data_IF_580803544712
#
_entry.id   IF_580803544712
#
_cell.length_a   1.000
_cell.length_b   1.000
_cell.length_c   1.000
_cell.angle_alpha   90.00
_cell.angle_beta   90.00
_cell.angle_gamma   90.00
#
_symmetry.space_group_name_H-M   'P 1'
#
loop_
_entity.id
_entity.type
_entity.pdbx_description
1 polymer ?
#
# COMPACT_ATOMS: atom_id res chain seq x y z
N UNK A 1 16.89 -4.27 1.82
CA UNK A 1 16.14 -4.91 0.54
C UNK A 1 15.16 -5.44 1.70
N UNK A 2 13.84 -4.62 2.56
CA UNK A 2 12.83 -5.13 3.68
C UNK A 2 12.14 -6.70 2.71
N UNK A 3 12.07 -6.83 1.28
CA UNK A 3 11.11 -7.64 0.91
C UNK A 3 11.85 -8.45 -0.38
N UNK A 4 13.00 -8.42 -0.02
CA UNK A 4 13.99 -9.55 -1.32
C UNK A 4 15.00 -10.18 -0.11
N UNK A 5 15.67 -11.41 -0.62
CA UNK A 5 16.73 -12.65 -0.10
C UNK A 5 18.18 -11.65 -0.79
N UNK A 6 18.74 -12.42 -0.39
CA UNK A 6 20.21 -12.27 -0.54
C UNK A 6 20.26 -12.22 -2.20
N UNK A 7 19.34 -13.12 -2.79
CA UNK A 7 19.38 -13.32 -4.45
C UNK A 7 18.49 -12.75 -4.94
N UNK A 8 17.90 -11.92 -4.50
CA UNK A 8 16.99 -10.79 -4.69
C UNK A 8 15.72 -11.02 -5.18
N UNK A 9 15.27 -12.52 -4.39
CA UNK A 9 14.02 -12.83 -4.96
C UNK A 9 13.15 -12.21 -3.83
N UNK A 10 11.94 -11.91 -4.04
CA UNK A 10 10.93 -11.48 -3.33
C UNK A 10 10.31 -12.28 -1.89
N UNK A 11 10.83 -12.37 -0.85
CA UNK A 11 10.70 -13.48 0.07
C UNK A 11 9.00 -13.81 -0.35
N UNK A 12 8.12 -14.56 0.97
CA UNK A 12 6.99 -15.16 1.03
C UNK A 12 6.68 -13.63 1.64
N UNK A 13 6.89 -13.09 2.62
CA UNK A 13 6.20 -12.31 3.58
C UNK A 13 6.53 -11.06 2.39
N UNK A 14 6.92 -9.98 1.63
CA UNK A 14 7.03 -9.43 0.57
C UNK A 14 6.17 -9.97 -0.35
N UNK A 15 5.31 -11.26 -1.04
CA UNK A 15 4.84 -11.36 -1.68
C UNK A 15 3.13 -11.19 -1.25
N UNK A 16 3.15 -11.62 0.46
CA UNK A 16 1.91 -11.59 1.44
C UNK A 16 1.30 -9.90 1.34
N UNK A 17 2.37 -9.18 1.62
CA UNK A 17 2.42 -7.86 1.95
C UNK A 17 2.37 -6.81 0.58
N UNK A 18 2.67 -7.23 -0.11
CA UNK A 18 2.24 -7.13 -1.93
C UNK A 18 0.50 -7.31 -2.20
N UNK A 19 0.20 -8.37 -1.49
CA UNK A 19 -1.08 -9.24 -1.98
C UNK A 19 -2.25 -8.30 -0.84
N UNK A 20 -1.85 -8.42 0.24
CA UNK A 20 -2.56 -7.18 1.14
C UNK A 20 -2.82 -6.15 0.80
N UNK A 21 -1.79 -5.19 0.03
CA UNK A 21 -1.65 -3.73 -0.22
C UNK A 21 -2.39 -3.70 -2.16
N UNK A 22 -2.77 -4.53 -2.69
CA UNK A 22 -3.42 -5.02 -3.95
C UNK A 22 -4.68 -5.10 -3.25
N UNK A 23 -4.72 -6.25 -2.29
CA UNK A 23 -6.61 -6.66 -2.25
C UNK A 23 -6.89 -5.22 -2.16
N UNK A 24 -6.43 -3.92 -0.32
CA UNK A 24 -7.44 -2.97 -0.14
C UNK A 24 -6.98 -1.72 -1.15
N UNK A 25 -6.26 -1.90 -2.14
CA UNK A 25 -6.44 -0.96 -3.27
C UNK A 25 -7.63 -1.46 -4.52
N UNK A 26 -8.36 -2.07 -4.48
CA UNK A 26 -9.20 -2.50 -5.25
C UNK A 26 -11.05 -2.39 -4.22
N UNK A 27 -10.93 -2.86 -2.91
CA UNK A 27 -11.69 -2.97 -2.02
C UNK A 27 -12.47 -1.82 -1.79
N UNK A 28 -13.81 -1.47 -1.81
CA UNK A 28 -14.79 -0.94 -2.34
C UNK A 28 -15.40 -0.54 -1.10
N UNK A 29 -15.79 -2.27 0.12
CA UNK A 29 -16.80 -2.18 0.40
C UNK A 29 -15.91 -2.48 1.88
N UNK A 30 -16.35 -2.29 3.22
CA UNK A 30 -15.75 -2.31 4.24
C UNK A 30 -15.42 -3.49 4.52
N UNK A 31 -17.00 -4.17 4.64
CA UNK A 31 -16.67 -5.69 4.77
C UNK A 31 -15.60 -6.79 4.15
N UNK A 32 -15.20 -5.90 2.86
CA UNK A 32 -14.04 -6.53 2.76
C UNK A 32 -12.47 -6.32 3.06
N UNK A 33 -12.09 -5.53 3.63
CA UNK A 33 -11.44 -4.72 3.88
C UNK A 33 -10.98 -5.44 5.52
N UNK A 34 -11.52 -6.00 6.36
CA UNK A 34 -11.31 -6.50 7.42
C UNK A 34 -10.54 -8.05 7.60
N UNK A 35 -9.72 -8.57 8.47
CA UNK A 35 -8.61 -9.19 8.25
C UNK A 35 -8.68 -10.71 7.70
N UNK A 36 -9.83 -11.08 8.42
CA UNK A 36 -10.78 -12.07 7.63
C UNK A 36 -11.06 -11.89 6.59
N UNK A 37 -11.47 -11.32 5.85
CA UNK A 37 -12.16 -10.69 4.29
C UNK A 37 -10.52 -10.49 3.73
N UNK A 38 -9.77 -10.15 3.53
CA UNK A 38 -8.41 -10.00 3.38
C UNK A 38 -7.97 -11.22 3.58
N UNK A 39 -7.56 -12.26 4.47
CA UNK A 39 -6.91 -13.69 4.17
C UNK A 39 -7.67 -14.36 3.60
N UNK A 40 -8.84 -14.38 2.77
CA UNK A 40 -10.32 -15.59 2.31
C UNK A 40 -9.75 -14.91 1.23
N UNK A 41 -9.56 -13.43 0.64
CA UNK A 41 -9.10 -13.70 -0.67
C UNK A 41 -8.54 -13.69 -1.12
N UNK A 42 -7.49 -13.59 -0.72
CA UNK A 42 -5.46 -13.69 -1.08
C UNK A 42 -5.96 -15.48 -1.00
N UNK A 43 -6.16 -16.43 0.13
CA UNK A 43 -6.26 -17.37 0.38
C UNK A 43 -6.88 -18.07 -1.37
N UNK A 44 -7.97 -17.35 -1.96
CA UNK A 44 -8.76 -17.65 -3.06
C UNK A 44 -8.20 -17.84 -4.35
N UNK A 45 -7.36 -16.46 -4.28
CA UNK A 45 -6.54 -16.22 -5.09
C UNK A 45 -5.40 -17.05 -5.44
N UNK A 46 -4.80 -17.47 -4.66
CA UNK A 46 -3.88 -18.76 -4.73
C UNK A 46 -3.79 -20.41 -4.09
N UNK A 47 -5.35 -20.18 -4.47
CA UNK A 47 -5.96 -21.70 -4.48
C UNK A 47 -5.28 -22.32 -2.75
N UNK A 48 -4.76 -21.59 -1.57
CA UNK A 48 -4.95 -22.03 -0.45
C UNK A 48 -5.52 -22.18 0.63
N UNK A 49 -5.62 -23.13 1.80
CA UNK A 49 -6.61 -22.39 2.91
C UNK A 49 -6.24 -21.14 3.58
N UNK A 50 -7.65 -20.47 3.59
CA UNK A 50 -7.21 -19.17 4.42
C UNK A 50 -6.67 -19.29 5.61
N UNK A 51 -6.87 -20.76 6.66
CA UNK A 51 -6.26 -20.19 7.68
C UNK A 51 -5.06 -20.69 8.01
N UNK A 52 -4.50 -21.23 7.07
CA UNK A 52 -2.57 -21.16 6.85
C UNK A 52 -1.70 -19.55 6.81
N UNK A 53 -3.01 -18.93 6.02
CA UNK A 53 -1.85 -17.03 6.13
C UNK A 53 -2.81 -16.79 7.04
N UNK A 54 -3.61 -16.85 7.36
CA UNK A 54 -4.42 -15.37 8.67
C UNK A 54 -3.54 -15.40 9.59
N UNK A 55 -2.55 -15.78 10.44
CA UNK A 55 -1.68 -15.71 11.57
C UNK A 55 -0.49 -14.67 11.00
N UNK A 56 0.03 -15.20 9.35
CA UNK A 56 0.84 -14.21 8.43
C UNK A 56 0.42 -12.92 7.96
N UNK A 57 -0.87 -12.55 7.71
CA UNK A 57 -1.48 -11.61 7.38
C UNK A 57 -1.63 -10.83 8.82
N UNK A 58 -2.37 -11.23 9.83
CA UNK A 58 -2.29 -10.79 11.13
C UNK A 58 -0.53 -9.72 11.63
N UNK A 59 0.04 -10.66 11.49
CA UNK A 59 1.87 -10.22 11.67
C UNK A 59 2.40 -9.06 10.61
N UNK A 60 1.72 -9.19 9.62
CA UNK A 60 2.57 -8.56 8.06
C UNK A 60 1.65 -6.97 8.68
N UNK A 61 0.05 -7.34 9.12
CA UNK A 61 -0.69 -5.82 9.19
C UNK A 61 0.03 -5.27 10.51
N UNK A 62 -0.02 -5.70 11.62
CA UNK A 62 0.17 -5.50 12.91
C UNK A 62 1.97 -4.77 13.24
N UNK A 63 2.67 -5.51 12.40
CA UNK A 63 3.97 -5.39 13.01
C UNK A 63 4.43 -5.16 11.99
N UNK A 64 3.74 -4.86 10.44
CA UNK A 64 4.89 -3.88 9.20
C UNK A 64 3.71 -2.96 8.47
N UNK A 65 2.65 -3.45 8.11
CA UNK A 65 1.80 -2.40 7.19
C UNK A 65 1.37 -1.32 8.11
N UNK A 66 1.02 -1.09 9.00
CA UNK A 66 0.50 -0.30 10.07
C UNK A 66 1.67 0.52 10.70
N UNK A 67 2.35 0.03 11.22
CA UNK A 67 3.60 0.70 12.47
C UNK A 67 4.42 1.70 10.99
N UNK A 68 4.71 1.12 10.00
CA UNK A 68 5.27 2.19 8.90
C UNK A 68 4.17 2.76 8.16
N UNK A 69 2.88 3.30 9.26
CA UNK A 69 2.02 4.24 8.17
C UNK A 69 1.34 3.81 6.60
N UNK A 70 1.60 2.58 6.28
CA UNK A 70 0.95 2.28 4.53
C UNK A 70 -0.62 1.96 5.07
N UNK A 71 -0.58 0.92 5.93
CA UNK A 71 -1.97 0.62 6.31
C UNK A 71 -2.74 1.37 7.35
N UNK A 72 -4.05 1.77 7.86
CA UNK A 72 -4.55 2.14 8.65
C UNK A 72 -6.06 1.58 9.03
N UNK A 73 -6.28 1.77 9.93
CA UNK A 73 -7.69 1.02 10.52
C UNK A 73 -8.49 2.25 10.29
N UNK A 74 -9.42 1.95 9.29
CA UNK A 74 -10.57 2.98 9.01
C UNK A 74 -11.97 3.23 9.98
N UNK A 75 -12.05 2.25 11.04
CA UNK A 75 -13.30 1.71 11.85
C UNK A 75 -13.81 0.47 12.07
N UNK A 76 -14.77 0.39 12.44
CA UNK A 76 -15.38 -1.07 12.90
C UNK A 76 -16.60 -1.15 12.54
N UNK A 77 -16.98 -2.54 11.70
CA UNK A 77 -18.01 -3.03 11.86
C UNK A 77 -18.48 -4.06 13.01
N UNK A 78 -20.06 -3.77 13.08
CA UNK A 78 -20.82 -4.07 14.17
C UNK A 78 -20.60 -5.80 13.92
N UNK A 79 -20.87 -6.57 15.18
CA UNK A 79 -20.75 -7.88 15.45
C UNK A 79 -21.97 -7.99 14.83
N UNK A 80 -22.31 -9.11 14.15
CA UNK A 80 -23.61 -9.52 14.09
C UNK A 80 -24.57 -9.99 14.52
N UNK A 81 -24.48 -10.52 15.53
CA UNK A 81 -25.11 -11.87 16.58
C UNK A 81 -24.53 -11.63 18.10
N UNK A 82 -25.14 -12.26 19.30
CA UNK A 82 -25.11 -12.89 20.17
C UNK A 82 -24.49 -11.96 21.58
N UNK A 83 -25.14 -12.17 22.51
CA UNK A 83 -24.39 -10.98 24.25
C UNK A 83 -23.54 -9.89 24.21
N UNK A 84 -22.76 -10.80 23.31
CA UNK A 84 -21.30 -10.32 23.83
C UNK A 84 -20.94 -9.57 22.64
N UNK A 85 -21.70 -9.06 21.72
CA UNK A 85 -21.52 -8.37 20.42
C UNK A 85 -22.02 -6.99 20.85
N UNK A 86 -22.67 -6.50 22.08
CA UNK A 86 -22.65 -5.40 22.85
C UNK A 86 -21.82 -4.85 23.67
N UNK A 87 -20.71 -5.87 23.88
CA UNK A 87 -19.50 -5.31 24.83
C UNK A 87 -18.08 -5.53 24.00
N UNK A 88 -18.28 -6.07 22.49
CA UNK A 88 -16.87 -6.06 22.45
C UNK A 88 -17.22 -4.52 21.23
N UNK A 89 -16.17 -3.99 20.91
CA UNK A 89 -15.72 -3.09 19.90
C UNK A 89 -15.42 -2.86 18.40
N UNK A 90 -16.47 -4.00 18.25
CA UNK A 90 -16.78 -4.40 16.79
C UNK A 90 -15.25 -4.75 16.06
N UNK A 91 -15.81 -5.25 14.59
CA UNK A 91 -14.66 -6.08 13.74
C UNK A 91 -13.67 -4.76 13.06
N UNK A 92 -12.52 -4.45 13.36
CA UNK A 92 -11.69 -3.56 12.42
C UNK A 92 -11.67 -3.85 10.79
N UNK A 93 -11.62 -2.80 10.10
CA UNK A 93 -11.44 -3.12 8.87
C UNK A 93 -10.71 -1.83 8.22
N UNK A 94 -9.88 -2.19 7.46
CA UNK A 94 -8.60 -1.10 6.81
C UNK A 94 -8.36 -0.32 5.92
N UNK A 95 -8.06 0.39 5.57
CA UNK A 95 -7.49 1.08 4.10
C UNK A 95 -6.17 1.64 4.21
N UNK A 96 -6.08 2.23 3.02
CA UNK A 96 -4.34 2.11 2.31
C UNK A 96 -4.64 4.20 3.38
N UNK A 97 -3.39 4.54 3.60
CA UNK A 97 -2.79 5.58 3.67
C UNK A 97 -2.77 6.33 2.74
N UNK A 98 -2.10 7.50 2.44
CA UNK A 98 -1.72 8.29 1.36
C UNK A 98 -0.21 7.33 1.16
N UNK A 99 0.47 7.17 2.19
CA UNK A 99 2.11 6.75 1.90
C UNK A 99 1.48 5.07 1.73
N UNK A 100 0.70 4.64 1.33
CA UNK A 100 -0.35 2.94 1.25
C UNK A 100 -0.62 2.96 -0.16
N UNK A 101 -1.15 4.35 -0.71
CA UNK A 101 -1.26 4.78 -2.03
C UNK A 101 -0.28 5.17 -2.47
N UNK A 102 1.00 5.37 -2.73
CA UNK A 102 2.15 5.64 -3.01
C UNK A 102 2.99 4.29 -3.55
N UNK A 103 2.71 3.71 -2.33
CA UNK A 103 3.34 2.21 -2.55
C UNK A 103 2.83 1.37 -3.83
N UNK A 104 1.31 1.49 -3.33
CA UNK A 104 0.73 0.85 -4.59
C UNK A 104 0.83 1.17 -5.89
N UNK A 105 0.86 2.39 -6.31
CA UNK A 105 1.62 2.83 -7.16
C UNK A 105 2.82 2.30 -7.89
N UNK A 106 3.85 1.48 -7.44
CA UNK A 106 5.28 1.14 -7.13
C UNK A 106 4.71 -0.20 -7.35
N UNK A 107 3.80 -0.30 -7.14
CA UNK A 107 3.71 -2.30 -7.67
C UNK A 107 2.74 -2.52 -9.34
N UNK A 108 3.44 -3.03 -9.83
CA UNK A 108 2.84 -3.97 -11.56
C UNK A 108 1.52 -4.38 -11.37
N UNK A 109 1.35 -5.40 -10.47
CA UNK A 109 0.22 -5.64 -10.62
C UNK A 109 -1.11 -5.12 -10.30
N UNK A 110 -1.26 -4.28 -9.71
CA UNK A 110 -2.00 -3.40 -9.65
C UNK A 110 -2.96 -2.44 -10.71
N UNK A 111 -4.43 -3.22 -11.00
CA UNK A 111 -5.17 -2.85 -12.31
C UNK A 111 -5.52 -1.45 -12.12
N UNK A 112 -5.39 -0.56 -11.15
CA UNK A 112 -5.98 0.55 -10.94
C UNK A 112 -5.33 2.02 -10.61
N UNK A 113 -4.24 1.95 -10.95
CA UNK A 113 -3.07 2.56 -10.50
C UNK A 113 -3.47 4.25 -10.73
N UNK A 114 -3.94 4.28 -12.13
CA UNK A 114 -4.42 5.10 -12.66
C UNK A 114 -5.70 5.69 -11.79
N UNK A 115 -6.42 5.15 -11.08
CA UNK A 115 -7.62 5.78 -10.01
C UNK A 115 -6.93 6.37 -9.35
N UNK A 116 -5.84 5.54 -8.74
CA UNK A 116 -5.59 5.88 -6.80
C UNK A 116 -4.69 6.73 -7.27
N UNK A 117 -3.65 7.11 -8.62
CA UNK A 117 -3.17 8.92 -8.72
C UNK A 117 -4.33 9.59 -8.53
N UNK A 118 -5.10 9.81 -9.38
CA UNK A 118 -6.21 10.32 -9.30
C UNK A 118 -6.96 10.41 -8.11
N UNK A 119 -6.81 9.78 -7.32
CA UNK A 119 -7.69 9.67 -5.78
C UNK A 119 -6.48 10.57 -5.03
N UNK A 120 -5.29 10.30 -5.05
CA UNK A 120 -3.99 10.90 -3.84
C UNK A 120 -3.89 12.36 -4.52
N UNK A 121 -4.33 12.77 -5.43
CA UNK A 121 -4.63 14.25 -5.47
C UNK A 121 -5.26 14.63 -5.33
N UNK A 122 -6.30 14.38 -4.39
CA UNK A 122 -7.21 15.08 -4.24
C UNK A 122 -7.27 15.41 -2.57
N UNK A 123 -6.33 14.19 -2.24
CA UNK A 123 -5.56 13.99 -0.64
C UNK A 123 -4.41 15.25 -0.06
N UNK A 124 -3.89 15.40 -1.23
CA UNK A 124 -2.51 16.54 -1.28
C UNK A 124 -2.72 17.20 -0.05
N UNK A 125 -1.84 17.54 0.71
CA UNK A 125 -1.79 17.97 2.08
C UNK A 125 -1.60 19.64 1.73
N UNK A 126 -0.72 20.15 0.73
CA UNK A 126 -0.55 21.71 0.79
C UNK A 126 -0.04 21.69 -1.37
N UNK A 127 -0.15 23.00 -2.10
CA UNK A 127 -0.10 22.98 -3.00
C UNK A 127 1.35 22.45 -3.37
N UNK A 128 2.10 22.14 -2.84
CA UNK A 128 4.01 21.51 -3.34
C UNK A 128 3.43 20.24 -3.96
N UNK A 129 2.68 19.49 -3.07
CA UNK A 129 2.46 18.20 -3.23
C UNK A 129 1.42 17.78 -4.30
N UNK A 130 -0.16 19.28 -3.77
CA UNK A 130 -0.61 18.69 -5.49
C UNK A 130 0.17 18.84 -6.66
N UNK A 131 0.72 20.12 -6.89
CA UNK A 131 1.57 20.22 -8.19
C UNK A 131 2.62 18.95 -8.52
N UNK A 132 3.02 18.47 -7.78
CA UNK A 132 3.86 17.03 -7.77
C UNK A 132 3.44 15.89 -8.42
N UNK A 133 1.67 16.08 -7.85
CA UNK A 133 1.01 14.18 -8.19
C UNK A 133 0.33 15.00 -9.03
N UNK A 134 -0.35 16.41 -9.44
CA UNK A 134 -0.48 16.56 -11.44
C UNK A 134 0.54 16.31 -11.95
N UNK A 135 1.57 16.74 -11.98
CA UNK A 135 2.78 16.63 -12.90
C UNK A 135 2.82 15.11 -13.15
N UNK A 136 2.62 14.23 -12.13
CA UNK A 136 2.70 12.82 -12.31
C UNK A 136 1.74 12.25 -12.95
N UNK A 137 0.12 12.31 -12.49
CA UNK A 137 -1.00 12.46 -13.37
C UNK A 137 -0.45 13.08 -14.82
N UNK A 138 -0.02 14.36 -15.52
CA UNK A 138 0.36 14.04 -16.67
C UNK A 138 1.19 13.69 -17.11
N UNK A 139 1.89 12.83 -16.83
CA UNK A 139 3.18 12.16 -17.39
C UNK A 139 2.74 10.60 -17.12
N UNK A 140 1.96 10.32 -16.41
CA UNK A 140 1.32 8.84 -16.74
C UNK A 140 0.31 9.02 -17.87
N UNK A 141 -0.04 10.10 -18.54
CA UNK A 141 -0.94 10.09 -19.52
C UNK A 141 -0.27 10.14 -20.37
N UNK A 142 0.80 10.22 -20.75
CA UNK A 142 1.97 10.99 -22.09
C UNK A 142 2.54 9.30 -22.15
N UNK A 143 3.09 9.35 -20.56
CA UNK A 143 4.14 7.98 -20.56
C UNK A 143 3.96 6.95 -19.81
N UNK A 144 2.70 6.17 -19.17
CA UNK A 144 2.17 5.40 -18.46
C UNK A 144 3.47 4.41 -17.98
N UNK A 145 4.38 3.87 -18.45
CA UNK A 145 5.43 2.86 -17.88
C UNK A 145 6.42 3.46 -17.13
N UNK A 146 6.98 5.21 -18.29
CA UNK A 146 8.05 5.79 -17.21
C UNK A 146 7.49 6.62 -16.26
N UNK A 147 5.90 7.48 -15.60
CA UNK A 147 5.72 7.53 -14.54
C UNK A 147 5.44 6.92 -13.66
N UNK A 148 4.87 5.44 -13.62
CA UNK A 148 4.89 4.46 -12.98
C UNK A 148 6.45 4.20 -12.57
N UNK A 149 7.19 3.98 -13.47
CA UNK A 149 8.79 3.57 -12.97
C UNK A 149 9.59 4.98 -11.50
N UNK A 150 8.73 5.99 -12.35
CA UNK A 150 9.20 6.65 -11.01
C UNK A 150 8.76 6.62 -9.85
N UNK A 151 7.52 6.54 -9.60
CA UNK A 151 6.63 5.96 -8.19
C UNK A 151 7.57 4.46 -7.39
N UNK A 152 7.97 3.71 -8.59
CA UNK A 152 8.81 2.26 -8.16
C UNK A 152 10.23 2.82 -7.71
N UNK A 153 10.77 3.64 -7.97
CA UNK A 153 12.01 4.40 -7.75
C UNK A 153 12.46 5.02 -6.49
N UNK A 154 11.16 5.94 -6.54
CA UNK A 154 10.82 6.57 -5.33
C UNK A 154 10.94 5.55 -4.02
N UNK A 155 9.62 5.05 -4.03
CA UNK A 155 9.72 4.02 -2.89
C UNK A 155 10.83 3.07 -2.85
N UNK A 156 11.44 2.28 -3.76
CA UNK A 156 12.86 1.55 -3.70
C UNK A 156 13.94 2.40 -2.58
N UNK A 157 13.78 3.99 -2.81
CA UNK A 157 14.78 4.95 -2.02
C UNK A 157 14.69 5.04 -1.00
N UNK A 158 12.99 5.00 -0.66
CA UNK A 158 12.16 4.60 0.76
C UNK A 158 13.03 3.45 1.38
N UNK A 159 12.79 2.24 1.18
CA UNK A 159 13.41 1.02 1.19
C UNK A 159 15.08 0.82 1.71
N UNK A 160 15.28 1.60 0.77
CA UNK A 160 16.73 1.73 0.64
C UNK A 160 17.30 2.70 1.74
N UNK A 161 16.68 3.55 2.34
CA UNK A 161 17.02 4.54 3.10
C UNK A 161 18.02 5.74 3.03
N UNK A 162 17.46 6.30 1.30
CA UNK A 162 17.84 7.26 0.93
C UNK A 162 17.16 8.23 1.12
N UNK A 163 16.29 8.00 1.18
CA UNK A 163 14.83 9.13 1.83
C UNK A 163 13.91 8.71 3.05
N UNK A 164 13.53 9.81 4.13
CA UNK A 164 13.41 9.69 5.41
C UNK A 164 12.27 8.96 5.25
N UNK A 165 11.33 9.40 4.48
CA UNK A 165 9.76 9.00 4.23
C UNK A 165 9.46 9.44 3.13
N UNK A 166 8.18 8.86 2.79
CA UNK A 166 7.61 8.99 1.61
C UNK A 166 6.80 10.18 1.26
N UNK A 167 6.15 11.12 2.29
CA UNK A 167 5.79 12.42 2.49
C UNK A 167 6.42 13.25 2.99
N UNK A 168 6.28 14.38 2.83
CA UNK A 168 5.66 14.53 1.59
C UNK A 168 6.20 14.74 0.14
N UNK A 169 5.04 14.31 -0.85
CA UNK A 169 5.58 13.69 -2.07
C UNK A 169 6.06 15.18 -2.72
N UNK A 170 7.31 15.38 -3.10
CA UNK A 170 7.65 16.96 -4.05
C UNK A 170 8.26 16.51 -5.27
N UNK A 171 8.37 17.60 -6.12
CA UNK A 171 9.14 17.38 -6.88
C UNK A 171 10.45 17.48 -6.54
N UNK A 172 11.00 18.18 -5.47
CA UNK A 172 12.34 17.99 -4.58
C UNK A 172 12.77 16.82 -4.31
N UNK A 173 11.56 16.29 -3.56
CA UNK A 173 12.14 14.78 -3.00
C UNK A 173 12.10 13.59 -3.56
N UNK A 174 11.78 13.90 -5.08
CA UNK A 174 11.85 13.18 -5.75
C UNK A 174 12.73 13.02 -6.80
N UNK A 175 13.17 14.18 -6.97
CA UNK A 175 14.48 14.72 -7.59
C UNK A 175 15.61 13.99 -6.78
N UNK A 176 15.78 14.27 -5.50
CA UNK A 176 16.63 13.88 -4.70
C UNK A 176 16.74 12.61 -4.44
N UNK A 177 15.75 11.60 -4.40
CA UNK A 177 15.75 10.31 -4.37
C UNK A 177 16.19 9.49 -5.74
N UNK A 178 16.62 10.34 -7.18
CA UNK A 178 16.95 10.01 -8.20
C UNK A 178 18.63 9.98 -7.79
N UNK A 179 19.14 11.13 -7.46
CA UNK A 179 20.34 11.84 -7.46
C UNK A 179 20.88 10.87 -6.79
N UNK A 180 20.50 10.51 -5.28
CA UNK A 180 21.11 9.28 -4.76
C UNK A 180 20.89 7.71 -5.25
N UNK A 181 20.34 7.96 -6.22
CA UNK A 181 20.65 6.42 -7.09
C UNK A 181 21.90 6.01 -7.83
N UNK A 182 21.92 7.51 -7.92
CA UNK A 182 23.30 7.42 -9.75
C UNK A 182 24.44 7.53 -9.15
N UNK A 183 24.63 7.36 -7.68
CA UNK A 183 25.96 7.21 -6.97
C UNK A 183 26.48 5.64 -6.67
N UNK A 184 25.29 4.66 -6.96
CA UNK A 184 26.06 3.77 -6.87
C UNK A 184 25.97 2.62 -8.50
#
# INVERSE_FOLDING_TARGET
DTFKTKKQQITGEGIRQRAIIHHLSNSTNSASKTRTAISQSIAEENNILWKNIYSGIFRDLDEVLIPLGIVAEEGRLPLKRGPKALQQNGMPFYHLTKKGMIVSLAIDKISDRKKILKAIVHQAADDNEKQAFEIMEKLVKIAPHFGFSVFERYVKAYCESNIEDLLPFTVENVSKSADNSAQL
#
